data_IF_132107626249
#
_entry.id   IF_132107626249
#
_cell.length_a   1.000
_cell.length_b   1.000
_cell.length_c   1.000
_cell.angle_alpha   90.00
_cell.angle_beta   90.00
_cell.angle_gamma   90.00
#
_symmetry.space_group_name_H-M   'P 1'
#
loop_
_entity.id
_entity.type
_entity.pdbx_description
1 polymer ?
#
# COMPACT_ATOMS: atom_id res chain seq x y z
N UNK A 1 14.17 21.95 -13.48
CA UNK A 1 13.07 20.83 -13.11
C UNK A 1 13.44 19.76 -12.31
N UNK A 2 12.80 20.17 -11.05
CA UNK A 2 13.60 19.05 -9.94
C UNK A 2 12.14 17.84 -10.61
N UNK A 3 12.38 16.67 -10.35
CA UNK A 3 11.48 15.48 -11.00
C UNK A 3 10.48 15.45 -9.68
N UNK A 4 8.93 15.56 -9.95
CA UNK A 4 8.25 15.41 -8.93
C UNK A 4 8.05 13.82 -7.93
N UNK A 5 8.79 12.72 -9.14
CA UNK A 5 8.86 11.96 -7.88
C UNK A 5 10.07 12.04 -7.09
N UNK A 6 10.78 12.75 -6.42
CA UNK A 6 11.45 13.07 -5.59
C UNK A 6 10.37 13.80 -4.49
N UNK A 7 9.33 13.74 -4.66
CA UNK A 7 8.73 14.59 -3.36
C UNK A 7 8.73 13.28 -2.27
N UNK A 8 8.41 13.35 -0.97
CA UNK A 8 8.06 12.65 0.05
C UNK A 8 6.68 12.61 0.12
N UNK A 9 6.24 12.94 -0.31
CA UNK A 9 4.67 13.24 -0.04
C UNK A 9 3.31 13.58 -1.23
N UNK A 10 2.77 13.30 -1.55
CA UNK A 10 1.88 13.72 -3.12
C UNK A 10 1.33 15.20 -2.62
N UNK A 11 0.94 15.67 -1.53
CA UNK A 11 0.56 17.53 -1.54
C UNK A 11 -0.68 17.21 -1.46
N UNK A 12 -1.76 15.98 -1.75
CA UNK A 12 -3.00 15.89 -1.90
C UNK A 12 -3.75 15.44 -1.33
N UNK A 13 -5.03 15.53 -1.56
CA UNK A 13 -6.26 14.98 0.09
C UNK A 13 -6.20 13.84 -0.92
N UNK A 14 -6.01 12.67 0.03
CA UNK A 14 -5.77 11.20 -1.03
C UNK A 14 -7.06 10.33 0.65
N UNK A 15 -7.84 9.31 -0.25
CA UNK A 15 -8.61 8.74 0.66
C UNK A 15 -8.23 7.17 0.13
N UNK A 16 -8.31 6.50 1.58
CA UNK A 16 -7.72 4.87 1.17
C UNK A 16 -8.80 4.39 1.83
N UNK A 17 -9.15 3.04 0.95
CA UNK A 17 -10.08 1.95 1.35
C UNK A 17 -9.66 0.60 1.25
N UNK A 18 -9.81 -0.10 2.61
CA UNK A 18 -8.97 -1.37 2.61
C UNK A 18 -9.85 -2.52 3.32
N UNK A 19 -9.43 -3.62 2.42
CA UNK A 19 -10.38 -4.45 3.24
C UNK A 19 -9.13 -5.50 3.62
N UNK A 20 -9.46 -6.15 5.10
CA UNK A 20 -8.36 -7.14 5.41
C UNK A 20 -9.24 -8.42 5.95
N UNK A 21 -8.17 -9.63 6.00
CA UNK A 21 -9.21 -11.07 6.14
C UNK A 21 -7.90 -11.47 6.98
N UNK A 22 -8.23 -11.77 8.23
CA UNK A 22 -7.44 -12.57 9.55
C UNK A 22 -8.08 -13.88 9.76
N UNK A 23 -7.02 -14.81 9.82
CA UNK A 23 -7.32 -15.96 10.20
C UNK A 23 -6.21 -16.45 11.33
N UNK A 24 -6.62 -16.74 12.14
CA UNK A 24 -5.56 -17.01 13.47
C UNK A 24 -5.80 -18.59 14.18
N UNK A 25 -4.94 -19.26 13.82
CA UNK A 25 -5.41 -20.69 14.40
C UNK A 25 -4.56 -20.95 16.05
N UNK A 26 -4.40 -22.00 16.55
CA UNK A 26 -3.71 -21.84 17.89
C UNK A 26 -1.99 -21.44 17.81
N UNK A 27 -1.42 -22.02 16.15
CA UNK A 27 -0.17 -22.05 16.00
C UNK A 27 0.14 -21.35 14.83
N UNK A 28 -0.70 -21.06 13.93
CA UNK A 28 -0.44 -20.97 12.18
C UNK A 28 -1.21 -19.67 12.25
N UNK A 29 -1.01 -18.73 11.94
CA UNK A 29 -2.12 -17.95 10.98
C UNK A 29 -1.64 -17.01 9.50
N UNK A 30 -3.00 -16.54 9.14
CA UNK A 30 -2.79 -15.66 7.99
C UNK A 30 -3.51 -14.33 7.55
N UNK A 31 -3.03 -13.26 7.60
CA UNK A 31 -3.05 -12.11 7.53
C UNK A 31 -3.45 -11.39 6.58
N UNK A 32 -4.23 -10.92 6.00
CA UNK A 32 -4.49 -10.53 4.34
C UNK A 32 -4.64 -9.06 4.50
N UNK A 33 -4.15 -8.25 3.40
CA UNK A 33 -4.64 -6.53 3.39
C UNK A 33 -4.31 -6.23 1.75
N UNK A 34 -5.76 -6.01 1.65
CA UNK A 34 -6.35 -5.31 0.19
C UNK A 34 -6.29 -3.81 0.60
N UNK A 35 -5.57 -2.45 -0.35
CA UNK A 35 -5.98 -1.18 -0.19
C UNK A 35 -5.66 -0.49 -1.33
N UNK A 36 -6.91 -0.07 -1.44
CA UNK A 36 -7.20 0.93 -2.56
C UNK A 36 -6.72 2.12 -2.46
N UNK A 37 -5.76 3.25 -2.63
CA UNK A 37 -4.99 4.80 -2.20
C UNK A 37 -6.41 5.09 -3.70
N UNK A 38 -7.19 6.07 -3.28
CA UNK A 38 -7.53 7.09 -4.50
C UNK A 38 -6.75 8.52 -4.23
N UNK A 39 -5.95 8.71 -4.88
CA UNK A 39 -5.22 10.18 -5.12
C UNK A 39 -5.56 11.11 -5.20
N UNK A 40 -5.86 12.08 -4.38
CA UNK A 40 -5.76 13.23 -5.59
C UNK A 40 -5.20 14.16 -5.90
N UNK A 41 -5.79 15.31 -6.43
CA UNK A 41 -4.82 16.46 -6.83
C UNK A 41 -4.55 17.42 -6.09
N UNK A 42 -3.15 17.93 -6.29
CA UNK A 42 -2.58 18.68 -5.55
C UNK A 42 -2.69 20.08 -6.09
N UNK A 43 -2.52 21.09 -5.25
CA UNK A 43 -2.37 22.90 -5.39
C UNK A 43 -1.94 23.12 -6.63
N UNK A 44 -0.84 22.02 -7.11
CA UNK A 44 0.00 22.47 -8.67
C UNK A 44 -0.45 21.87 -9.42
N UNK A 45 -2.12 21.65 -9.67
CA UNK A 45 -2.79 20.47 -10.86
C UNK A 45 -1.86 19.39 -11.03
N UNK A 46 -1.80 18.68 -9.97
CA UNK A 46 -0.44 17.29 -10.19
C UNK A 46 -1.42 16.29 -9.33
N UNK A 47 -1.74 15.19 -9.97
CA UNK A 47 -2.35 14.09 -9.75
C UNK A 47 -1.37 12.70 -9.77
N UNK A 48 -1.42 12.30 -8.80
CA UNK A 48 -0.99 10.81 -8.54
C UNK A 48 -1.65 10.00 -8.94
N UNK A 49 -0.90 8.78 -9.86
CA UNK A 49 -1.90 7.45 -10.35
C UNK A 49 -2.58 7.01 -9.05
N UNK A 50 -3.60 6.29 -9.17
CA UNK A 50 -4.23 5.87 -8.07
C UNK A 50 -3.30 4.36 -7.87
N UNK A 51 -3.73 3.91 -6.41
CA UNK A 51 -2.74 2.89 -6.10
C UNK A 51 -3.80 1.86 -5.47
N UNK A 52 -2.83 0.50 -6.19
CA UNK A 52 -3.82 -0.88 -5.63
C UNK A 52 -2.37 -1.39 -4.87
N UNK A 53 -2.39 -1.81 -3.58
CA UNK A 53 -1.59 -2.24 -2.74
C UNK A 53 -2.01 -3.76 -2.16
N UNK A 54 -1.53 -4.97 -2.84
CA UNK A 54 -1.84 -5.95 -2.11
C UNK A 54 -1.13 -6.37 -0.03
N UNK A 55 -1.27 -7.29 0.39
CA UNK A 55 -0.08 -8.35 0.94
C UNK A 55 -0.95 -9.44 1.72
N UNK A 56 0.10 -10.06 1.98
CA UNK A 56 -0.67 -11.76 2.98
C UNK A 56 0.74 -12.25 3.13
N UNK A 57 0.59 -12.15 4.64
CA UNK A 57 1.23 -12.99 5.78
C UNK A 57 1.03 -13.72 6.09
N UNK A 58 1.82 -14.98 6.12
CA UNK A 58 1.41 -16.27 7.06
C UNK A 58 2.42 -16.09 7.92
N UNK A 59 2.05 -16.71 9.28
CA UNK A 59 2.98 -16.47 10.22
C UNK A 59 2.48 -17.79 11.37
N UNK A 60 3.69 -18.30 11.79
CA UNK A 60 3.64 -19.28 13.46
C UNK A 60 3.67 -18.30 14.31
N UNK A 61 3.21 -19.01 15.93
CA UNK A 61 3.15 -18.49 16.99
C UNK A 61 3.90 -19.56 17.96
N UNK A 62 5.09 -18.89 18.26
CA UNK A 62 6.10 -19.99 19.33
C UNK A 62 5.80 -19.12 21.15
N UNK A 63 4.89 -19.86 21.57
CA UNK A 63 4.54 -19.56 22.84
C UNK A 63 5.50 -19.83 23.96
N UNK A 64 6.15 -18.63 24.59
CA UNK A 64 7.13 -19.09 26.09
C UNK A 64 6.25 -18.30 27.05
N UNK A 65 6.98 -18.57 28.74
CA UNK A 65 6.62 -18.67 29.44
C UNK A 65 6.44 -17.05 29.50
N UNK A 66 7.20 -16.05 28.85
CA UNK A 66 6.77 -14.78 29.41
C UNK A 66 6.45 -13.83 27.56
N UNK A 67 6.93 -14.42 26.81
CA UNK A 67 7.07 -13.73 25.36
C UNK A 67 6.63 -14.63 24.45
N UNK A 68 5.82 -14.15 23.46
CA UNK A 68 5.18 -14.98 22.81
C UNK A 68 5.87 -14.34 21.12
N UNK A 69 7.20 -15.59 20.34
CA UNK A 69 7.66 -14.86 19.28
C UNK A 69 6.81 -15.43 17.63
N UNK A 70 6.84 -14.67 17.06
CA UNK A 70 5.62 -14.72 16.00
C UNK A 70 6.21 -14.64 14.43
N UNK A 71 7.19 -15.39 14.31
CA UNK A 71 8.09 -15.11 12.72
C UNK A 71 6.89 -15.48 11.73
N UNK A 72 7.32 -14.60 10.27
CA UNK A 72 6.16 -14.81 9.59
C UNK A 72 7.04 -14.41 7.94
N UNK A 73 6.21 -15.15 7.24
CA UNK A 73 6.54 -15.14 5.66
C UNK A 73 5.44 -14.54 5.09
N UNK A 74 5.67 -13.52 4.77
CA UNK A 74 4.85 -12.66 3.82
C UNK A 74 5.04 -12.34 1.61
N UNK A 75 3.93 -11.98 0.90
CA UNK A 75 4.19 -11.41 0.00
C UNK A 75 3.35 -10.22 -0.21
N UNK A 76 3.96 -9.21 -0.91
CA UNK A 76 2.94 -7.72 -1.04
C UNK A 76 3.18 -6.84 -2.44
N UNK A 77 2.69 -6.71 -2.89
CA UNK A 77 3.03 -5.76 -4.10
C UNK A 77 1.91 -5.00 -4.41
N UNK A 78 2.67 -3.87 -5.39
CA UNK A 78 1.63 -2.58 -5.28
C UNK A 78 1.90 -2.40 -6.72
N UNK A 79 0.53 -1.80 -7.33
CA UNK A 79 0.37 -1.38 -8.90
C UNK A 79 0.00 -0.04 -8.95
N UNK A 80 0.17 0.74 -10.04
CA UNK A 80 -0.02 2.42 -9.78
C UNK A 80 -0.51 2.69 -11.10
N UNK A 81 -1.23 3.48 -10.98
CA UNK A 81 -1.95 4.51 -12.49
C UNK A 81 -1.16 5.14 -12.76
N UNK A 82 -1.54 6.12 -13.89
CA UNK A 82 -0.86 6.94 -14.56
C UNK A 82 -0.83 7.88 -13.70
N UNK A 83 0.64 8.72 -13.68
CA UNK A 83 0.69 10.41 -13.62
C UNK A 83 -0.63 10.76 -14.25
N UNK A 84 -1.41 12.13 -13.49
CA UNK A 84 -1.70 12.87 -14.65
C UNK A 84 -1.36 14.74 -13.95
N UNK A 85 -0.49 15.60 -15.04
CA UNK A 85 -0.57 17.01 -14.51
C UNK A 85 -1.30 17.96 -15.94
N UNK A 86 -2.26 18.96 -15.04
CA UNK A 86 -3.04 19.81 -15.72
C UNK A 86 -4.03 19.22 -16.98
N UNK A 87 -4.29 18.02 -16.43
CA UNK A 87 -5.12 17.15 -16.87
C UNK A 87 -5.24 16.15 -18.63
N UNK A 88 -3.13 16.33 -18.21
CA UNK A 88 -2.49 15.57 -19.70
C UNK A 88 -2.10 14.19 -18.93
N UNK A 89 -2.33 12.97 -18.81
CA UNK A 89 -1.44 12.05 -19.02
C UNK A 89 0.17 11.72 -19.45
N UNK A 90 0.84 11.91 -18.19
CA UNK A 90 2.28 11.60 -18.32
C UNK A 90 2.42 10.17 -19.21
N UNK A 91 2.71 9.98 -20.25
CA UNK A 91 3.38 8.84 -20.76
C UNK A 91 4.47 8.13 -20.09
N UNK A 92 4.83 7.36 -19.95
CA UNK A 92 5.96 6.90 -19.12
C UNK A 92 6.36 6.93 -17.82
N UNK A 93 4.97 6.88 -16.84
CA UNK A 93 5.68 6.38 -15.71
C UNK A 93 5.09 5.34 -14.59
N UNK A 94 4.82 3.93 -15.62
CA UNK A 94 4.65 2.85 -14.81
C UNK A 94 6.14 2.36 -14.63
#
# INVERSE_FOLDING_TARGET
NVNPGFQVGTGSFDGIFSAGYNYAGNKIGVNTLLSYYLKGENKNEYKFGDQVSFSTNVYTVFKTKKINIMPFLGLSGDSYSEIKQYNETLNDTN
#
